data_IF_591627637964
#
_entry.id   IF_591627637964
#
_cell.length_a   1.000
_cell.length_b   1.000
_cell.length_c   1.000
_cell.angle_alpha   90.00
_cell.angle_beta   90.00
_cell.angle_gamma   90.00
#
_symmetry.space_group_name_H-M   'P 1'
#
loop_
_entity.id
_entity.type
_entity.pdbx_description
1 polymer ?
#
# COMPACT_ATOMS: atom_id res chain seq x y z
N UNK A 1 -9.11 -27.38 -7.62
CA UNK A 1 -8.72 -25.82 -8.39
C UNK A 1 -7.13 -25.37 -8.10
N UNK A 2 -6.97 -24.74 -8.53
CA UNK A 2 -5.44 -23.52 -8.77
C UNK A 2 -5.87 -22.09 -8.45
N UNK A 3 -5.25 -21.78 -7.36
CA UNK A 3 -5.48 -20.00 -7.52
C UNK A 3 -4.27 -19.12 -7.74
N UNK A 4 -4.44 -18.03 -8.48
CA UNK A 4 -3.30 -17.16 -8.08
C UNK A 4 -4.16 -16.26 -7.50
N UNK A 5 -2.68 -15.58 -7.21
CA UNK A 5 -3.26 -14.36 -5.74
C UNK A 5 -2.37 -13.03 -6.02
N UNK A 6 -2.99 -11.94 -6.38
CA UNK A 6 -2.10 -10.93 -5.87
C UNK A 6 -2.72 -10.15 -4.71
N UNK A 7 -1.68 -10.03 -4.11
CA UNK A 7 -1.78 -8.88 -2.74
C UNK A 7 -1.38 -7.43 -2.46
N UNK A 8 -2.74 -7.04 -1.96
CA UNK A 8 -2.85 -5.42 -1.90
C UNK A 8 -2.85 -5.40 -0.10
N UNK A 9 -2.96 -4.10 0.33
CA UNK A 9 -3.17 -3.23 1.37
C UNK A 9 -4.57 -3.36 1.32
N UNK A 10 -4.76 -2.91 0.58
CA UNK A 10 -6.49 -2.44 0.94
C UNK A 10 -7.63 -1.99 -0.42
N UNK A 11 -8.69 -2.07 -0.92
CA UNK A 11 -9.38 -2.00 -2.20
C UNK A 11 -9.33 -0.79 -3.14
N UNK A 12 -8.73 0.43 -2.31
CA UNK A 12 -8.33 1.09 -3.44
C UNK A 12 -6.96 1.25 -3.47
N UNK A 13 -6.03 0.34 -3.58
CA UNK A 13 -4.51 0.21 -4.04
C UNK A 13 -4.25 0.99 -5.48
N UNK A 14 -5.18 0.88 -6.00
CA UNK A 14 -4.75 1.72 -7.80
C UNK A 14 -5.88 2.13 -8.82
N UNK A 15 -4.92 3.40 -9.25
CA UNK A 15 -6.03 3.96 -10.87
C UNK A 15 -6.23 3.03 -11.44
N UNK A 16 -6.81 3.43 -12.66
CA UNK A 16 -7.41 2.72 -13.70
C UNK A 16 -6.58 1.61 -14.64
N UNK A 17 -5.19 2.16 -15.16
CA UNK A 17 -4.34 1.89 -15.24
C UNK A 17 -3.42 0.53 -14.67
N UNK A 18 -3.52 0.59 -13.60
CA UNK A 18 -3.19 -0.50 -12.68
C UNK A 18 -3.87 -1.31 -12.23
N UNK A 19 -5.45 -1.29 -12.05
CA UNK A 19 -6.28 -2.23 -12.10
C UNK A 19 -6.55 -3.03 -13.88
N UNK A 20 -6.13 -2.47 -14.83
CA UNK A 20 -6.33 -2.79 -16.42
C UNK A 20 -5.19 -3.89 -16.92
N UNK A 21 -3.67 -3.27 -15.91
CA UNK A 21 -2.54 -3.87 -15.58
C UNK A 21 -2.67 -5.34 -14.81
N UNK A 22 -3.21 -5.19 -13.81
CA UNK A 22 -3.68 -6.69 -12.83
C UNK A 22 -4.41 -7.58 -13.75
N UNK A 23 -5.46 -7.17 -14.30
CA UNK A 23 -6.35 -8.12 -15.37
C UNK A 23 -5.57 -8.77 -16.49
N UNK A 24 -5.06 -8.12 -17.15
CA UNK A 24 -3.83 -8.52 -17.91
C UNK A 24 -3.34 -9.57 -17.42
N UNK A 25 -2.31 -9.53 -16.75
CA UNK A 25 -1.28 -10.25 -15.99
C UNK A 25 -1.88 -12.14 -15.15
N UNK A 26 -3.74 -11.16 -14.97
CA UNK A 26 -4.04 -12.21 -14.47
C UNK A 26 -4.20 -13.24 -15.48
N UNK A 27 -5.19 -12.85 -16.46
CA UNK A 27 -5.13 -13.35 -18.21
C UNK A 27 -3.81 -14.27 -18.37
N UNK A 28 -2.83 -13.47 -18.60
CA UNK A 28 -1.55 -14.32 -19.38
C UNK A 28 -1.26 -15.17 -18.05
N UNK A 29 -1.47 -15.05 -17.28
CA UNK A 29 -0.58 -16.12 -16.09
C UNK A 29 -1.53 -17.35 -16.25
N UNK A 30 -3.06 -17.16 -16.06
CA UNK A 30 -3.92 -18.19 -16.37
C UNK A 30 -4.03 -18.91 -17.61
N UNK A 31 -3.68 -18.06 -19.23
CA UNK A 31 -3.05 -19.19 -20.35
C UNK A 31 -2.06 -19.98 -20.04
N UNK A 32 -1.00 -19.04 -19.71
CA UNK A 32 0.49 -20.10 -19.09
C UNK A 32 0.16 -21.48 -18.64
N UNK A 33 -0.41 -21.34 -17.93
CA UNK A 33 -0.67 -22.02 -17.01
C UNK A 33 -1.72 -23.37 -17.22
N UNK A 34 -2.77 -22.74 -18.07
CA UNK A 34 -3.79 -23.87 -19.06
C UNK A 34 -2.91 -25.19 -19.57
N UNK A 35 -1.71 -24.11 -20.41
CA UNK A 35 -0.94 -24.77 -21.42
C UNK A 35 0.17 -26.14 -20.78
N UNK A 36 0.85 -25.23 -19.94
CA UNK A 36 2.14 -25.97 -19.49
C UNK A 36 1.34 -27.09 -18.49
N UNK A 37 0.54 -26.73 -17.55
CA UNK A 37 0.35 -27.72 -16.22
C UNK A 37 -1.51 -28.43 -16.96
N UNK A 38 -1.90 -29.58 -16.80
CA UNK A 38 -3.08 -30.16 -17.30
C UNK A 38 -3.81 -29.55 -16.18
N UNK A 39 -3.67 -28.81 -15.25
CA UNK A 39 -5.00 -28.08 -14.39
C UNK A 39 -5.92 -26.66 -15.56
N UNK A 40 -6.91 -27.78 -15.35
CA UNK A 40 -8.05 -27.04 -16.39
C UNK A 40 -8.45 -25.93 -15.46
N UNK A 41 -8.65 -25.73 -14.32
CA UNK A 41 -9.51 -24.65 -13.10
C UNK A 41 -8.75 -23.64 -12.31
N UNK A 42 -8.32 -22.80 -13.22
CA UNK A 42 -7.42 -21.62 -12.37
C UNK A 42 -8.40 -20.72 -12.21
N UNK A 43 -8.20 -19.68 -11.20
CA UNK A 43 -8.96 -19.01 -10.35
C UNK A 43 -7.93 -17.87 -9.77
N UNK A 44 -8.47 -16.57 -10.10
CA UNK A 44 -7.26 -15.41 -9.88
C UNK A 44 -8.04 -14.28 -9.17
N UNK A 45 -7.49 -14.27 -8.30
CA UNK A 45 -7.86 -13.46 -7.20
C UNK A 45 -6.85 -12.31 -6.32
N UNK A 46 -7.49 -11.04 -6.38
CA UNK A 46 -6.64 -10.00 -5.93
C UNK A 46 -7.05 -10.20 -4.43
N UNK A 47 -6.26 -10.40 -3.68
CA UNK A 47 -6.58 -10.28 -2.38
C UNK A 47 -6.20 -8.88 -1.51
N UNK A 48 -6.99 -8.37 -0.55
CA UNK A 48 -6.41 -6.72 0.24
C UNK A 48 -6.76 -7.70 1.66
N UNK A 49 -5.72 -7.06 2.21
CA UNK A 49 -5.38 -7.60 3.57
C UNK A 49 -6.45 -6.42 4.59
N UNK A 50 -6.99 -5.65 4.22
CA UNK A 50 -8.33 -4.87 4.65
C UNK A 50 -9.39 -3.98 3.83
N UNK A 51 -10.35 -3.48 4.48
CA UNK A 51 -11.24 -2.99 3.79
C UNK A 51 -12.39 -4.06 3.46
N UNK A 52 -13.30 -3.67 2.54
CA UNK A 52 -14.42 -4.11 2.58
C UNK A 52 -14.67 -4.22 0.45
N UNK A 53 -15.35 -5.12 0.27
CA UNK A 53 -15.78 -4.86 -1.29
C UNK A 53 -16.97 -5.60 -1.18
N UNK A 54 -18.17 -4.61 -2.03
CA UNK A 54 -19.60 -5.59 -1.64
C UNK A 54 -19.80 -6.38 -3.29
N UNK A 55 -18.86 -6.04 -4.12
CA UNK A 55 -18.97 -7.01 -5.48
C UNK A 55 -17.84 -7.91 -5.67
N UNK A 56 -17.46 -8.60 -5.23
CA UNK A 56 -16.07 -9.80 -5.14
C UNK A 56 -15.88 -10.44 -6.43
N UNK A 57 -16.73 -10.39 -7.08
CA UNK A 57 -16.75 -11.14 -8.40
C UNK A 57 -16.52 -9.81 -9.22
N UNK A 58 -15.31 -9.81 -10.29
CA UNK A 58 -14.86 -8.82 -10.99
C UNK A 58 -15.19 -9.84 -13.04
N UNK A 59 -15.24 -10.95 -12.90
CA UNK A 59 -15.84 -11.39 -14.11
C UNK A 59 -14.23 -12.12 -13.95
N UNK A 60 -13.28 -11.33 -14.37
CA UNK A 60 -11.99 -12.57 -14.46
C UNK A 60 -10.87 -12.42 -13.43
N UNK A 61 -11.34 -12.23 -12.17
CA UNK A 61 -11.06 -12.58 -11.03
C UNK A 61 -11.86 -12.09 -9.67
N UNK A 62 -11.60 -12.72 -8.77
CA UNK A 62 -12.41 -12.26 -7.34
C UNK A 62 -11.51 -11.28 -6.63
N UNK A 63 -12.15 -10.36 -6.43
CA UNK A 63 -11.17 -9.54 -5.35
C UNK A 63 -12.08 -10.02 -3.84
N UNK A 64 -11.28 -10.48 -3.24
CA UNK A 64 -11.80 -10.36 -1.49
C UNK A 64 -11.14 -9.86 -0.84
N UNK A 65 -11.79 -8.87 0.12
CA UNK A 65 -10.98 -7.61 1.01
C UNK A 65 -11.56 -8.34 2.71
N UNK A 66 -10.72 -8.23 3.48
CA UNK A 66 -10.68 -8.00 4.94
C UNK A 66 -10.90 -9.65 5.24
N UNK A 67 -12.13 -9.53 5.70
CA UNK A 67 -12.41 -11.18 6.76
C UNK A 67 -12.05 -12.22 5.24
N UNK A 68 -13.16 -11.99 4.31
CA UNK A 68 -13.38 -13.04 3.36
C UNK A 68 -11.96 -13.22 2.47
N UNK A 69 -11.03 -12.06 2.59
CA UNK A 69 -9.86 -12.88 2.31
C UNK A 69 -8.91 -13.52 3.19
N UNK A 70 -8.63 -12.89 3.89
CA UNK A 70 -8.15 -13.82 5.49
C UNK A 70 -8.94 -15.53 5.25
N UNK A 71 -10.07 -14.81 5.60
CA UNK A 71 -10.95 -16.36 5.87
C UNK A 71 -10.18 -17.38 4.75
N UNK A 72 -10.47 -16.63 3.33
CA UNK A 72 -10.08 -17.55 1.79
C UNK A 72 -8.98 -18.23 1.84
N UNK A 73 -7.74 -17.37 2.05
CA UNK A 73 -6.42 -18.24 2.84
C UNK A 73 -5.97 -19.00 3.75
N UNK A 74 -7.00 -18.94 4.85
CA UNK A 74 -6.43 -19.44 6.40
C UNK A 74 -7.75 -20.61 5.92
N UNK A 75 -8.87 -20.62 6.22
CA UNK A 75 -10.13 -21.60 6.53
C UNK A 75 -10.63 -21.07 7.63
N UNK A 76 -10.43 -19.89 8.56
CA UNK A 76 -10.15 -19.19 9.64
C UNK A 76 -11.46 -17.75 9.28
N UNK A 77 -12.18 -18.02 9.80
CA UNK A 77 -13.41 -16.37 9.78
C UNK A 77 -12.85 -15.46 10.65
N UNK A 78 -12.08 -15.97 11.76
CA UNK A 78 -11.64 -14.79 12.67
C UNK A 78 -9.75 -14.28 12.32
N UNK A 79 -9.25 -15.06 11.78
CA UNK A 79 -7.64 -14.53 11.31
C UNK A 79 -7.64 -13.06 11.47
N UNK A 80 -8.55 -12.46 10.23
CA UNK A 80 -8.19 -10.99 10.31
C UNK A 80 -8.69 -10.16 11.60
N UNK A 81 -8.96 -10.89 12.83
CA UNK A 81 -9.16 -9.57 13.50
C UNK A 81 -6.82 -10.36 14.87
N UNK A 82 -7.47 -12.16 15.04
CA UNK A 82 -6.15 -12.21 15.38
C UNK A 82 -4.79 -12.05 15.01
N UNK A 83 -4.45 -11.80 13.46
CA UNK A 83 -3.19 -11.22 13.67
C UNK A 83 -3.18 -9.73 13.61
N UNK A 84 -3.72 -8.70 14.34
CA UNK A 84 -3.79 -6.99 15.07
C UNK A 84 -3.10 -7.64 16.07
N UNK A 85 -3.49 -8.17 17.38
CA UNK A 85 -2.73 -8.04 18.45
C UNK A 85 -1.25 -8.93 18.69
N UNK A 86 -0.30 -9.73 17.52
CA UNK A 86 0.86 -9.48 17.69
C UNK A 86 1.50 -8.20 17.18
N UNK A 87 1.09 -7.82 15.74
CA UNK A 87 1.74 -6.82 15.24
C UNK A 87 1.12 -5.25 16.44
N UNK A 88 0.24 -5.32 16.39
CA UNK A 88 0.25 -3.84 18.25
C UNK A 88 1.10 -3.83 18.66
N UNK A 89 1.23 -4.65 19.44
CA UNK A 89 2.90 -4.83 20.52
C UNK A 89 3.77 -4.56 19.76
N UNK A 90 4.48 -5.84 19.07
CA UNK A 90 5.84 -5.16 18.37
C UNK A 90 5.71 -3.62 17.45
N UNK A 91 4.64 -3.14 16.98
CA UNK A 91 4.50 -1.67 16.33
C UNK A 91 4.83 -0.91 17.33
N UNK A 92 4.07 -1.34 18.30
CA UNK A 92 4.24 -0.06 19.81
C UNK A 92 5.89 0.39 20.66
N UNK A 93 6.50 -1.17 20.61
CA UNK A 93 7.74 -1.07 20.56
C UNK A 93 8.72 -0.10 19.94
N UNK A 94 8.29 -0.42 18.51
CA UNK A 94 9.22 0.11 17.40
C UNK A 94 9.04 1.37 17.40
N UNK A 95 7.68 2.02 17.27
CA UNK A 95 7.30 3.13 17.60
C UNK A 95 7.49 4.03 18.57
N UNK A 96 7.90 3.58 19.93
CA UNK A 96 8.46 4.73 20.71
C UNK A 96 10.44 5.14 20.23
N UNK A 97 10.61 4.64 19.88
CA UNK A 97 12.28 5.05 18.95
C UNK A 97 11.69 5.12 17.92
N UNK A 98 11.02 4.87 17.19
CA UNK A 98 10.83 5.72 15.76
C UNK A 98 10.47 7.43 15.56
N UNK A 99 9.23 7.58 17.17
CA UNK A 99 8.80 8.67 17.25
C UNK A 99 9.47 9.68 17.90
N UNK A 100 10.73 9.33 18.81
CA UNK A 100 11.77 10.08 19.30
C UNK A 100 12.79 10.25 17.90
N UNK A 101 13.23 9.49 17.29
CA UNK A 101 14.03 10.10 15.92
C UNK A 101 13.45 10.73 15.02
N UNK A 102 11.93 10.37 14.96
CA UNK A 102 10.88 11.29 13.77
C UNK A 102 11.04 13.12 14.29
N UNK A 103 11.33 12.87 15.82
CA UNK A 103 10.96 14.19 16.37
C UNK A 103 12.49 15.00 16.41
N UNK A 104 13.20 14.31 15.93
CA UNK A 104 14.69 15.04 16.10
C UNK A 104 14.61 15.35 14.85
N UNK A 105 14.54 14.52 13.66
CA UNK A 105 14.28 14.88 12.55
C UNK A 105 13.52 15.93 11.51
N UNK A 106 12.72 16.17 12.67
CA UNK A 106 11.44 17.53 12.34
C UNK A 106 12.44 18.73 13.45
N UNK A 107 12.54 18.71 14.40
CA UNK A 107 13.27 19.70 14.81
C UNK A 107 13.98 20.19 14.33
N UNK A 108 15.12 19.17 13.76
CA UNK A 108 16.58 19.55 12.68
C UNK A 108 15.95 19.85 11.19
N UNK A 109 15.14 19.90 11.03
CA UNK A 109 14.52 20.47 9.47
C UNK A 109 13.97 21.49 9.61
N UNK A 110 13.18 21.47 10.86
CA UNK A 110 12.06 23.25 11.10
C UNK A 110 13.26 24.07 11.33
N UNK A 111 14.41 23.73 12.33
CA UNK A 111 15.65 24.63 12.06
C UNK A 111 16.08 25.28 11.25
N UNK A 112 16.18 24.30 10.06
CA UNK A 112 16.99 24.44 8.83
C UNK A 112 16.57 25.07 8.43
N UNK A 113 14.74 24.95 8.20
CA UNK A 113 14.14 25.83 7.08
C UNK A 113 13.74 27.17 7.94
N UNK A 114 13.64 27.61 9.07
CA UNK A 114 13.52 28.66 10.04
C UNK A 114 14.95 29.50 9.02
N UNK A 115 16.26 28.96 9.24
CA UNK A 115 17.45 29.24 9.02
C UNK A 115 17.64 30.10 7.51
N UNK A 116 17.02 29.02 6.58
CA UNK A 116 16.97 29.03 5.53
C UNK A 116 15.75 30.02 4.43
N UNK A 117 14.71 29.81 5.01
CA UNK A 117 13.60 30.38 4.43
C UNK A 117 12.84 31.47 5.37
N UNK A 118 13.00 32.20 6.34
CA UNK A 118 12.88 32.90 7.39
C UNK A 118 13.53 34.00 7.49
N UNK A 119 12.73 35.41 7.24
CA UNK A 119 13.38 36.59 8.02
C UNK A 119 13.34 36.83 9.74
N UNK A 120 14.10 37.37 10.35
CA UNK A 120 14.46 38.10 11.15
C UNK A 120 13.37 37.92 11.91
N UNK A 121 12.18 38.40 11.66
CA UNK A 121 10.96 38.92 12.32
C UNK A 121 10.21 37.44 12.03
N UNK A 122 10.61 36.24 11.58
CA UNK A 122 10.08 34.73 11.37
C UNK A 122 8.46 34.97 10.27
N UNK A 123 8.58 36.00 9.12
CA UNK A 123 8.12 36.05 7.66
C UNK A 123 8.82 34.79 7.26
N UNK A 124 7.80 34.37 6.50
CA UNK A 124 8.05 33.22 5.03
C UNK A 124 8.81 34.18 3.98
N UNK A 125 9.97 33.36 3.51
CA UNK A 125 11.21 33.71 2.41
C UNK A 125 10.03 33.23 1.11
N UNK A 126 8.75 33.49 0.77
CA UNK A 126 8.45 32.69 -0.21
C UNK A 126 8.62 32.69 -1.38
N UNK A 127 9.86 33.74 -2.07
CA UNK A 127 10.60 33.64 -3.69
C UNK A 127 11.19 32.45 -3.19
N UNK A 128 12.00 32.50 -1.78
CA UNK A 128 13.25 31.85 -1.97
C UNK A 128 12.88 30.04 -1.73
N UNK A 129 11.54 29.86 -1.10
CA UNK A 129 10.99 28.67 -1.10
C UNK A 129 10.96 28.34 -2.40
N UNK A 130 10.19 28.88 -3.85
CA UNK A 130 9.75 28.90 -5.01
C UNK A 130 10.92 28.72 -5.77
N UNK A 131 11.94 29.47 -5.47
CA UNK A 131 12.80 29.40 -6.59
C UNK A 131 14.05 28.03 -5.81
N UNK A 132 14.08 27.62 -4.45
CA UNK A 132 14.79 26.43 -4.48
C UNK A 132 14.15 24.92 -4.66
N UNK A 133 12.58 24.98 -5.12
CA UNK A 133 11.60 24.02 -5.35
C UNK A 133 11.58 24.00 -7.14
N UNK A 134 11.95 25.13 -7.68
CA UNK A 134 11.33 25.05 -9.07
C UNK A 134 12.08 25.95 -10.11
N UNK A 135 13.44 26.02 -9.35
CA UNK A 135 14.22 26.76 -10.44
C UNK A 135 14.98 25.93 -11.24
N UNK A 136 15.46 26.33 -12.48
CA UNK A 136 16.22 25.67 -13.60
C UNK A 136 17.48 24.97 -13.29
N UNK A 137 17.79 25.48 -11.93
CA UNK A 137 18.91 24.72 -11.43
C UNK A 137 19.50 24.94 -10.39
N UNK A 138 19.71 23.56 -9.83
CA UNK A 138 20.13 23.40 -8.61
C UNK A 138 21.10 24.01 -7.89
N UNK A 139 21.84 25.18 -7.26
CA UNK A 139 22.57 25.93 -6.51
C UNK A 139 23.14 24.64 -5.57
#
# INVERSE_FOLDING_TARGET
IRYIVSIKSGPNWGNSSQIAKLRDNFGKAKRILRTNISSTNVVAVNGCCYGKDRKPDKGDYLKLCGQQFWEFISGDENLYTDIIEPLGNQAKEKNEQFTQEYAKVINKFTSEFIGTFCDADGNMLWKEIVKFNSSKTTS
#
